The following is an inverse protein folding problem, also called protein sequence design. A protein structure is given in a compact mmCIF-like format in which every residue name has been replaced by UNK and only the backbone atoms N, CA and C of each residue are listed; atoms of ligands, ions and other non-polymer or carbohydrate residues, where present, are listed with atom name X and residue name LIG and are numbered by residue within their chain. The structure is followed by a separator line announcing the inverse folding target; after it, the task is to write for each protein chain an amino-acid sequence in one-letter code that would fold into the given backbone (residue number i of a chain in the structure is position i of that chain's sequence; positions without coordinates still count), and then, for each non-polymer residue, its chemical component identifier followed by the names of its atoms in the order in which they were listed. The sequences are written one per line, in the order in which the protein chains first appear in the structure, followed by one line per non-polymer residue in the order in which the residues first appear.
data_IF_814974662676
#
_entry.id   IF_814974662676
#
_cell.length_a   1.000
_cell.length_b   1.000
_cell.length_c   1.000
_cell.angle_alpha   90.00
_cell.angle_beta   90.00
_cell.angle_gamma   90.00
#
_symmetry.space_group_name_H-M   'P 1'
#
loop_
_entity.id
_entity.type
_entity.pdbx_description
1 polymer ?
#
# COMPACT_ATOMS: atom_id res chain seq x y z
N UNK A 1 -3.36 1.67 29.45
CA UNK A 1 -3.05 0.80 28.71
C UNK A 1 -3.74 -0.47 28.18
N UNK A 2 -4.42 -0.33 27.03
CA UNK A 2 -5.53 -1.17 26.15
C UNK A 2 -4.69 -2.56 25.47
N UNK A 3 -4.67 -3.98 25.84
CA UNK A 3 -4.16 -4.47 24.65
C UNK A 3 -4.07 -4.55 23.34
N UNK A 4 -3.49 -4.11 22.90
CA UNK A 4 -3.16 -4.39 21.50
C UNK A 4 -3.13 -5.90 21.17
N UNK A 5 -4.64 -6.51 20.95
CA UNK A 5 -4.68 -7.39 19.87
C UNK A 5 -3.81 -8.81 19.55
N UNK A 6 -4.45 -10.07 20.81
CA UNK A 6 -4.46 -11.16 20.23
C UNK A 6 -5.67 -11.08 19.02
N UNK A 7 -4.99 -11.11 17.93
CA UNK A 7 -5.68 -11.37 17.09
C UNK A 7 -5.00 -12.51 15.98
N UNK A 8 -6.54 -13.54 15.75
CA UNK A 8 -5.96 -14.06 15.23
C UNK A 8 -5.16 -14.07 13.65
N UNK A 9 -4.16 -14.58 13.27
CA UNK A 9 -3.24 -14.66 12.28
C UNK A 9 -4.03 -15.53 11.50
N UNK A 10 -5.07 -14.51 10.03
CA UNK A 10 -5.77 -15.14 9.14
C UNK A 10 -4.70 -15.47 8.31
N UNK A 11 -4.48 -16.76 7.89
CA UNK A 11 -3.47 -17.21 6.81
C UNK A 11 -3.83 -16.28 5.05
N UNK A 12 -2.92 -16.28 4.93
CA UNK A 12 -2.81 -15.34 3.76
C UNK A 12 -3.50 -16.35 2.47
N UNK A 13 -4.60 -15.74 1.86
CA UNK A 13 -4.98 -16.53 0.93
C UNK A 13 -4.58 -17.23 0.12
N UNK A 14 -4.53 -18.41 -0.83
CA UNK A 14 -3.84 -19.53 -1.33
C UNK A 14 -3.77 -18.58 -2.80
N UNK A 15 -3.21 -17.85 -3.12
CA UNK A 15 -3.12 -17.22 -4.51
C UNK A 15 -2.07 -16.96 -5.63
N UNK A 16 -2.15 -17.67 -7.09
CA UNK A 16 -1.28 -17.46 -7.82
C UNK A 16 -1.52 -16.50 -9.04
N UNK A 17 -0.77 -15.97 -8.93
CA UNK A 17 -0.64 -14.91 -9.92
C UNK A 17 -0.55 -15.50 -11.49
N UNK A 18 -1.57 -14.82 -12.43
CA UNK A 18 -1.40 -15.64 -14.09
C UNK A 18 -1.64 -14.73 -14.69
N UNK A 19 -0.28 -14.65 -15.99
CA UNK A 19 -0.49 -14.25 -16.79
C UNK A 19 -1.14 -13.61 -17.70
N UNK A 20 -1.63 -13.03 -18.47
CA UNK A 20 -3.05 -12.45 -19.22
C UNK A 20 -2.78 -13.22 -20.77
N UNK A 21 -1.91 -13.29 -20.72
CA UNK A 21 -1.61 -14.24 -22.22
C UNK A 21 -2.08 -15.70 -22.02
N UNK A 22 -1.92 -16.84 -20.63
CA UNK A 22 -1.85 -17.84 -19.96
C UNK A 22 -3.60 -17.72 -19.66
N UNK A 23 -3.79 -16.61 -19.75
CA UNK A 23 -5.55 -16.93 -19.65
C UNK A 23 -6.45 -17.08 -20.92
N UNK A 24 -5.50 -15.92 -21.26
CA UNK A 24 -6.36 -16.02 -22.83
C UNK A 24 -5.93 -17.65 -23.72
N UNK A 25 -5.23 -18.04 -22.96
CA UNK A 25 -4.52 -19.90 -23.37
C UNK A 25 -5.60 -20.97 -23.05
N UNK A 26 -5.23 -20.25 -21.27
CA UNK A 26 -7.04 -21.52 -20.92
C UNK A 26 -8.26 -21.33 -21.44
N UNK A 27 -8.70 -20.19 -21.75
CA UNK A 27 -10.00 -19.86 -22.36
C UNK A 27 -9.98 -20.79 -23.54
N UNK A 28 -9.11 -20.45 -24.71
CA UNK A 28 -8.99 -21.14 -26.06
C UNK A 28 -8.85 -22.37 -25.95
N UNK A 29 -8.46 -22.77 -25.12
CA UNK A 29 -8.21 -24.76 -24.50
C UNK A 29 -9.56 -25.21 -23.89
N UNK A 30 -10.60 -24.04 -23.54
CA UNK A 30 -12.00 -24.84 -22.68
C UNK A 30 -11.26 -24.97 -21.62
N UNK A 31 -10.27 -24.68 -20.66
CA UNK A 31 -10.20 -24.69 -19.44
C UNK A 31 -10.65 -24.15 -18.22
N UNK A 32 -10.93 -22.66 -19.00
CA UNK A 32 -11.26 -21.73 -18.20
C UNK A 32 -12.33 -20.97 -18.93
N UNK A 33 -13.44 -20.30 -18.27
CA UNK A 33 -14.71 -20.15 -18.66
C UNK A 33 -15.15 -18.88 -18.21
N UNK A 34 -15.33 -17.93 -19.14
CA UNK A 34 -15.44 -16.48 -19.21
C UNK A 34 -16.86 -16.21 -17.65
N UNK A 35 -17.37 -15.89 -16.90
CA UNK A 35 -17.91 -15.31 -16.19
C UNK A 35 -18.83 -14.35 -15.76
N UNK A 36 -19.35 -13.88 -16.69
CA UNK A 36 -19.83 -11.67 -16.22
C UNK A 36 -20.89 -11.35 -15.45
N UNK A 37 -22.06 -13.01 -14.84
CA UNK A 37 -22.53 -12.54 -14.07
C UNK A 37 -22.51 -12.55 -12.47
N UNK A 38 -20.78 -13.15 -12.35
CA UNK A 38 -20.23 -12.73 -10.96
C UNK A 38 -19.54 -11.90 -10.54
N UNK A 39 -19.40 -11.06 -12.07
CA UNK A 39 -19.04 -9.37 -11.79
C UNK A 39 -19.32 -8.82 -10.58
N UNK A 40 -18.37 -7.45 -9.89
CA UNK A 40 -18.92 -7.28 -8.54
C UNK A 40 -19.50 -5.86 -9.20
N UNK A 41 -20.49 -5.17 -8.94
CA UNK A 41 -21.29 -4.00 -8.98
C UNK A 41 -20.45 -3.09 -9.80
N UNK A 42 -19.20 -2.27 -8.86
CA UNK A 42 -18.67 -1.68 -9.31
C UNK A 42 -17.58 -1.79 -9.93
N UNK A 43 -17.49 -3.08 -10.55
CA UNK A 43 -16.54 -3.43 -11.72
C UNK A 43 -17.16 -3.58 -12.99
N UNK A 44 -18.84 -3.84 -12.82
CA UNK A 44 -19.43 -3.70 -14.01
C UNK A 44 -19.61 -3.01 -14.94
N UNK A 45 -19.56 -2.60 -16.35
CA UNK A 45 -18.95 -1.86 -17.37
C UNK A 45 -17.47 -1.91 -18.01
N UNK A 46 -16.50 -2.55 -17.07
CA UNK A 46 -15.46 -2.42 -17.23
C UNK A 46 -15.31 -3.16 -18.25
N UNK A 47 -14.28 -3.48 -19.08
CA UNK A 47 -14.33 -4.49 -20.56
C UNK A 47 -13.28 -5.40 -20.25
N UNK A 48 -12.58 -5.38 -19.07
CA UNK A 48 -11.48 -6.47 -18.92
C UNK A 48 -11.71 -7.26 -17.27
N UNK A 49 -12.93 -7.06 -16.48
CA UNK A 49 -13.07 -7.59 -15.06
C UNK A 49 -14.36 -8.88 -15.58
N UNK A 50 -13.68 -9.89 -15.31
CA UNK A 50 -14.11 -10.97 -15.29
C UNK A 50 -13.69 -12.18 -14.34
N UNK A 51 -14.28 -13.24 -13.98
CA UNK A 51 -14.24 -14.53 -13.19
C UNK A 51 -14.12 -15.45 -14.22
N UNK A 52 -13.10 -16.39 -13.94
CA UNK A 52 -12.92 -17.49 -15.03
C UNK A 52 -13.41 -18.64 -14.04
N UNK A 53 -13.60 -19.87 -13.90
CA UNK A 53 -13.33 -21.10 -13.17
C UNK A 53 -12.41 -21.81 -14.09
N UNK A 54 -11.32 -21.91 -12.95
CA UNK A 54 -10.62 -23.10 -14.26
C UNK A 54 -10.81 -24.57 -13.48
N UNK A 55 -10.72 -25.73 -13.95
CA UNK A 55 -10.44 -26.77 -12.97
C UNK A 55 -10.18 -26.63 -11.76
N UNK A 56 -9.29 -25.99 -11.37
CA UNK A 56 -8.68 -26.16 -9.68
C UNK A 56 -8.89 -24.69 -8.95
N UNK A 57 -9.97 -24.22 -9.57
CA UNK A 57 -10.35 -22.75 -8.80
C UNK A 57 -11.04 -21.78 -9.22
N UNK A 58 -10.53 -20.27 -8.90
CA UNK A 58 -11.40 -19.28 -9.38
C UNK A 58 -10.28 -18.10 -9.57
N UNK A 59 -10.33 -17.91 -11.12
CA UNK A 59 -9.75 -17.02 -11.23
C UNK A 59 -10.09 -15.36 -11.49
N UNK A 60 -9.80 -14.35 -10.90
CA UNK A 60 -9.99 -13.21 -11.11
C UNK A 60 -9.13 -12.13 -11.84
N UNK A 61 -9.73 -11.55 -12.68
CA UNK A 61 -8.80 -10.45 -13.44
C UNK A 61 -9.43 -9.09 -12.70
N UNK A 62 -8.41 -8.79 -12.10
CA UNK A 62 -8.88 -7.12 -11.41
C UNK A 62 -7.80 -6.15 -11.16
N UNK A 63 -6.72 -6.91 -11.91
CA UNK A 63 -5.46 -5.41 -11.89
C UNK A 63 -5.46 -4.67 -13.40
N UNK A 64 -6.20 -3.56 -13.43
CA UNK A 64 -6.56 -2.75 -14.42
C UNK A 64 -4.53 -2.08 -14.92
N UNK A 65 -3.47 -2.21 -14.05
CA UNK A 65 -2.53 -1.99 -14.65
C UNK A 65 -1.60 -2.83 -15.76
N UNK A 66 -2.15 -4.16 -15.33
CA UNK A 66 -0.79 -4.79 -16.27
C UNK A 66 -2.15 -6.56 -16.81
N UNK A 67 -3.22 -5.96 -17.11
CA UNK A 67 -3.47 -7.49 -17.90
C UNK A 67 -3.56 -8.83 -17.24
N UNK A 68 -3.12 -8.87 -15.67
CA UNK A 68 -3.07 -9.80 -15.27
C UNK A 68 -4.04 -10.85 -14.31
N UNK A 69 -4.20 -11.81 -14.19
CA UNK A 69 -5.14 -12.26 -13.40
C UNK A 69 -4.93 -12.70 -11.74
N UNK A 70 -5.31 -13.03 -10.79
CA UNK A 70 -5.16 -13.94 -9.63
C UNK A 70 -5.89 -15.08 -9.48
N UNK A 71 -5.71 -16.14 -9.52
CA UNK A 71 -6.07 -17.30 -9.20
C UNK A 71 -6.40 -17.76 -7.65
N UNK A 72 -7.60 -17.95 -7.33
CA UNK A 72 -7.60 -18.71 -6.00
C UNK A 72 -7.75 -19.61 -5.61
N UNK A 73 -7.34 -20.52 -4.95
CA UNK A 73 -7.37 -22.25 -4.92
C UNK A 73 -9.22 -22.59 -4.42
N UNK A 74 -9.66 -21.24 -3.67
CA UNK A 74 -10.79 -21.75 -3.46
C UNK A 74 -11.93 -20.19 -3.36
N UNK A 75 -13.28 -20.98 -3.94
CA UNK A 75 -14.21 -19.51 -4.05
C UNK A 75 -14.16 -18.94 -2.84
N UNK A 76 -14.41 -20.07 -1.82
CA UNK A 76 -14.29 -19.37 -0.46
C UNK A 76 -13.29 -18.48 -0.15
N UNK A 77 -12.74 -18.29 -0.16
CA UNK A 77 -11.20 -17.28 0.06
C UNK A 77 -11.37 -16.14 -0.93
N UNK A 78 -11.94 -16.40 -1.80
CA UNK A 78 -12.00 -14.86 -2.98
C UNK A 78 -13.26 -14.26 -1.69
N UNK A 79 -14.34 -14.79 -1.37
CA UNK A 79 -15.73 -14.38 -0.78
C UNK A 79 -15.02 -13.25 0.45
N UNK A 80 -14.43 -13.79 1.13
CA UNK A 80 -13.37 -12.96 2.34
C UNK A 80 -12.81 -12.43 2.33
N UNK A 81 -12.50 -12.50 1.04
CA UNK A 81 -11.02 -10.99 0.63
C UNK A 81 -12.37 -9.90 -0.19
N UNK A 82 -12.91 -10.12 -1.12
CA UNK A 82 -14.36 -9.41 -1.61
C UNK A 82 -15.30 -8.59 -0.17
N UNK A 83 -15.20 -8.82 1.28
CA UNK A 83 -15.93 -8.93 2.08
C UNK A 83 -15.19 -7.75 2.53
N UNK A 84 -13.96 -7.85 3.24
CA UNK A 84 -12.83 -6.90 3.23
C UNK A 84 -13.05 -5.70 2.46
N UNK A 85 -12.40 -5.71 1.28
CA UNK A 85 -12.92 -4.82 0.42
C UNK A 85 -13.62 -3.80 0.63
N UNK A 86 -14.88 -4.30 0.68
CA UNK A 86 -16.07 -3.86 0.86
C UNK A 86 -16.38 -3.32 2.16
N UNK A 87 -15.90 -3.51 3.33
CA UNK A 87 -15.46 -3.00 4.74
C UNK A 87 -14.94 -1.52 4.55
N UNK A 88 -13.43 -1.84 3.97
CA UNK A 88 -12.74 -0.86 3.24
C UNK A 88 -13.26 0.39 2.98
N UNK A 89 -13.77 0.08 1.65
CA UNK A 89 -14.78 1.11 1.16
C UNK A 89 -15.25 1.75 1.90
N UNK A 90 -16.24 1.35 2.67
CA UNK A 90 -17.41 1.79 3.41
C UNK A 90 -16.94 2.79 4.53
N UNK A 91 -15.72 2.23 5.01
CA UNK A 91 -14.67 3.10 5.90
C UNK A 91 -14.43 3.95 5.56
N UNK A 92 -13.83 4.08 4.31
CA UNK A 92 -13.44 5.24 3.46
C UNK A 92 -14.45 6.49 3.35
N UNK A 93 -15.74 6.30 2.65
CA UNK A 93 -16.77 6.63 2.64
C UNK A 93 -17.22 7.17 4.04
N UNK A 94 -17.85 6.77 4.79
CA UNK A 94 -18.44 7.14 6.31
C UNK A 94 -17.29 8.71 6.68
N UNK A 95 -16.44 8.64 6.48
CA UNK A 95 -15.14 9.15 7.38
C UNK A 95 -15.19 10.95 6.18
N UNK A 96 -16.41 11.08 5.45
CA UNK A 96 -15.97 12.41 4.55
C UNK A 96 -15.17 12.98 4.40
N UNK A 97 -13.94 12.00 3.37
CA UNK A 97 -12.78 12.46 3.10
C UNK A 97 -12.40 12.96 1.57
N UNK A 98 -11.11 13.88 2.00
CA UNK A 98 -11.24 14.90 0.50
C UNK A 98 -11.22 14.03 -0.53
N UNK A 99 -11.37 13.91 -2.07
CA UNK A 99 -11.28 12.96 -3.15
C UNK A 99 -9.49 13.65 -3.37
N UNK A 100 -9.02 14.40 -2.70
CA UNK A 100 -7.53 14.87 -2.68
C UNK A 100 -6.91 13.90 -1.34
N UNK A 101 -7.18 13.10 -0.96
CA UNK A 101 -6.69 12.28 0.34
C UNK A 101 -5.64 11.32 -0.43
N UNK A 102 -4.50 11.50 0.01
CA UNK A 102 -3.43 10.94 -0.81
C UNK A 102 -3.40 9.46 -1.04
N UNK A 103 -3.85 8.78 0.29
CA UNK A 103 -3.69 7.62 0.40
C UNK A 103 -4.94 6.99 1.52
N UNK A 104 -5.60 5.78 1.03
CA UNK A 104 -6.48 4.71 1.31
C UNK A 104 -6.08 4.13 3.04
N UNK A 105 -5.14 3.92 2.96
CA UNK A 105 -4.23 3.31 4.22
C UNK A 105 -4.22 4.00 5.76
N UNK A 106 -4.31 6.11 5.48
CA UNK A 106 -4.13 6.90 6.43
C UNK A 106 -5.60 7.25 6.76
N UNK A 107 -6.36 7.09 6.28
CA UNK A 107 -7.69 7.78 6.27
C UNK A 107 -8.13 6.82 7.57
N UNK A 108 -7.53 6.15 8.70
CA UNK A 108 -7.54 5.59 9.81
C UNK A 108 -7.04 6.13 10.97
N UNK A 109 -5.80 7.21 10.55
CA UNK A 109 -4.68 7.31 11.36
C UNK A 109 -4.82 8.75 11.88
N UNK A 110 -5.38 9.46 13.03
CA UNK A 110 -4.97 10.78 13.34
C UNK A 110 -3.64 11.48 12.96
N UNK A 111 -3.45 13.04 12.76
CA UNK A 111 -2.56 13.84 12.77
C UNK A 111 -1.85 13.58 13.54
N UNK A 112 -2.01 13.77 14.51
CA UNK A 112 -1.83 13.56 16.45
C UNK A 112 -1.14 12.15 16.49
N UNK A 113 -1.64 10.94 15.88
CA UNK A 113 -1.30 9.32 16.01
C UNK A 113 -0.04 9.33 15.07
N UNK A 114 -0.02 10.02 13.57
CA UNK A 114 1.12 9.62 12.55
C UNK A 114 2.14 10.47 13.20
N UNK A 115 2.28 12.16 13.93
CA UNK A 115 3.18 12.33 14.38
C UNK A 115 3.85 12.00 15.32
N UNK A 116 3.28 10.97 16.11
CA UNK A 116 3.84 10.01 17.40
C UNK A 116 4.24 8.78 16.62
N UNK A 117 4.29 8.43 15.45
CA UNK A 117 4.64 7.74 14.60
C UNK A 117 5.95 8.01 14.08
N UNK A 118 6.30 9.08 13.94
CA UNK A 118 7.12 9.30 12.99
C UNK A 118 8.40 9.51 14.34
N UNK A 119 8.33 9.76 15.72
CA UNK A 119 8.84 10.06 16.44
C UNK A 119 9.64 8.58 16.94
N UNK A 120 8.89 7.60 16.92
CA UNK A 120 9.52 6.18 17.15
C UNK A 120 9.18 5.35 15.83
N UNK A 121 9.21 5.50 14.78
CA UNK A 121 9.13 4.38 13.85
C UNK A 121 9.97 3.26 13.63
N UNK A 122 10.85 3.96 13.77
CA UNK A 122 12.30 2.43 14.01
C UNK A 122 11.91 1.60 15.19
N UNK A 123 11.47 2.27 15.84
CA UNK A 123 11.21 1.30 17.36
C UNK A 123 10.35 0.34 17.00
N UNK A 124 9.02 0.59 16.48
CA UNK A 124 8.12 0.19 16.24
C UNK A 124 8.31 -0.92 15.16
N UNK A 125 8.86 -0.36 14.11
CA UNK A 125 9.07 -1.52 13.07
C UNK A 125 10.19 -2.29 13.62
N UNK A 126 11.10 -2.13 13.98
CA UNK A 126 11.99 -3.35 14.58
C UNK A 126 11.58 -4.20 15.59
N UNK A 127 10.32 -3.58 16.38
CA UNK A 127 10.18 -4.72 17.24
C UNK A 127 8.66 -5.64 16.16
N UNK A 128 7.83 -4.91 15.54
CA UNK A 128 6.74 -5.70 14.65
C UNK A 128 7.14 -6.98 13.85
N UNK A 129 8.97 -6.49 13.05
CA UNK A 129 9.19 -6.72 12.01
C UNK A 129 10.68 -8.25 12.42
N UNK A 130 10.76 -8.18 13.56
CA UNK A 130 11.88 -8.55 14.62
C UNK A 130 13.23 -8.06 14.07
N UNK A 131 13.52 -7.17 13.72
CA UNK A 131 14.63 -6.59 13.46
C UNK A 131 15.33 -5.86 14.79
N UNK A 132 16.71 -6.05 14.86
CA UNK A 132 17.97 -5.73 16.12
C UNK A 132 17.34 -4.40 16.23
N UNK A 133 17.05 -3.56 17.42
CA UNK A 133 16.90 -2.25 17.63
C UNK A 133 17.41 -1.28 16.80
N UNK A 134 18.80 -1.29 16.94
CA UNK A 134 19.79 -0.13 15.85
C UNK A 134 20.10 -0.38 14.59
N UNK A 135 19.35 -1.36 14.29
CA UNK A 135 19.73 -1.38 12.50
C UNK A 135 18.93 -0.87 12.01
N UNK A 136 18.17 -0.10 12.60
CA UNK A 136 16.72 1.17 11.53
C UNK A 136 17.27 1.95 12.25
N UNK A 137 18.29 3.40 11.84
CA UNK A 137 18.73 4.20 12.05
C UNK A 137 18.70 5.31 10.93
N UNK A 138 17.53 5.49 10.13
CA UNK A 138 16.93 6.30 9.44
C UNK A 138 18.51 6.44 8.25
N UNK A 139 18.86 5.83 7.88
CA UNK A 139 19.58 5.80 6.76
C UNK A 139 19.13 5.28 5.46
N UNK A 140 19.80 5.49 4.08
CA UNK A 140 19.12 4.56 3.02
C UNK A 140 19.70 3.40 3.12
N UNK A 141 21.01 2.50 3.19
CA UNK A 141 21.36 1.42 4.15
C UNK A 141 20.25 0.41 4.78
N UNK A 142 19.66 1.40 5.94
CA UNK A 142 18.66 1.02 6.86
C UNK A 142 17.32 0.33 6.18
N UNK A 143 17.06 0.71 5.27
CA UNK A 143 15.65 0.80 3.97
C UNK A 143 16.03 -0.85 3.24
N UNK A 144 17.21 -1.32 3.01
CA UNK A 144 17.85 -2.49 2.24
C UNK A 144 17.25 -3.59 3.64
N UNK A 145 17.44 -3.39 5.30
CA UNK A 145 17.24 -4.07 6.09
C UNK A 145 15.88 -4.35 6.27
N UNK A 146 15.52 -3.29 6.42
CA UNK A 146 13.66 -2.88 6.33
C UNK A 146 12.94 -3.71 5.54
N UNK A 147 13.44 -3.09 3.90
CA UNK A 147 12.69 -4.48 3.27
C UNK A 147 12.26 -6.06 3.28
N UNK A 148 13.98 -6.31 3.27
CA UNK A 148 14.12 -7.49 3.82
C UNK A 148 13.24 -8.41 4.74
N UNK A 149 13.06 -7.59 6.22
CA UNK A 149 12.02 -7.79 7.21
C UNK A 149 10.70 -8.30 6.71
N UNK A 150 10.27 -6.98 6.14
CA UNK A 150 8.56 -6.66 5.97
C UNK A 150 8.57 -7.82 4.72
N UNK A 151 9.51 -8.05 3.74
CA UNK A 151 9.18 -9.28 2.52
C UNK A 151 8.53 -10.66 3.46
N UNK A 152 9.60 -10.68 4.46
CA UNK A 152 9.29 -12.33 5.00
C UNK A 152 7.93 -12.07 5.80
N UNK A 153 7.76 -11.26 6.52
CA UNK A 153 6.20 -10.96 6.77
C UNK A 153 5.08 -10.88 5.82
N UNK A 154 5.20 -10.07 5.15
CA UNK A 154 4.06 -10.78 3.50
C UNK A 154 3.75 -11.72 3.50
N UNK A 155 5.15 -12.65 3.14
CA UNK A 155 4.50 -14.20 3.22
C UNK A 155 3.26 -14.86 3.80
N UNK A 156 3.20 -14.12 4.89
CA UNK A 156 2.47 -14.65 6.05
C UNK A 156 0.92 -14.22 5.98
N UNK A 157 1.14 -12.50 5.29
CA UNK A 157 -0.26 -11.33 5.22
C UNK A 157 -0.46 -11.53 4.31
N UNK A 158 -1.95 -11.48 3.64
CA UNK A 158 -3.04 -10.88 2.79
C UNK A 158 -1.99 -9.17 2.55
N UNK A 159 -2.22 -8.73 1.32
CA UNK A 159 -1.94 -7.87 0.71
C UNK A 159 -2.44 -6.50 1.10
N UNK A 160 -3.46 -6.71 1.65
CA UNK A 160 -4.44 -5.42 2.23
C UNK A 160 -4.02 -5.18 3.30
N UNK A 161 -4.34 -6.84 4.64
CA UNK A 161 -4.34 -6.35 5.71
C UNK A 161 -2.45 -5.93 6.23
N UNK A 162 -1.85 -5.96 5.24
CA UNK A 162 -0.58 -5.54 5.22
C UNK A 162 -0.08 -4.02 5.22
N UNK A 163 -1.37 -3.64 4.06
CA UNK A 163 -0.91 -2.50 3.72
C UNK A 163 -1.87 -1.20 4.87
N UNK A 164 -3.13 -2.25 5.55
CA UNK A 164 -3.87 -1.01 6.31
C UNK A 164 -2.97 -1.42 7.53
N UNK A 165 -2.13 -2.40 7.99
CA UNK A 165 -1.34 -2.54 9.28
C UNK A 165 -0.27 -1.65 9.00
N UNK A 166 0.36 -1.60 7.57
CA UNK A 166 2.05 -0.82 8.14
C UNK A 166 2.39 -0.17 7.14
N UNK A 167 1.51 -0.16 6.03
CA UNK A 167 1.92 1.00 5.29
C UNK A 167 1.95 2.69 5.60
N UNK A 168 1.22 2.98 6.70
CA UNK A 168 1.57 4.72 7.50
C UNK A 168 2.80 4.26 8.41
N UNK A 169 3.17 2.96 8.86
CA UNK A 169 4.45 2.98 9.83
C UNK A 169 5.80 3.26 8.44
N UNK A 170 5.49 2.21 7.72
CA UNK A 170 6.66 2.25 6.88
C UNK A 170 6.96 3.85 6.30
N UNK A 171 5.53 4.50 5.42
CA UNK A 171 5.64 5.70 5.13
C UNK A 171 6.24 6.58 6.08
N UNK A 172 5.88 6.80 7.40
CA UNK A 172 6.51 7.17 8.59
C UNK A 172 8.34 7.48 8.40
N UNK A 173 8.89 5.96 8.52
CA UNK A 173 10.21 5.95 8.30
C UNK A 173 10.64 6.40 7.30
N UNK A 174 9.64 5.92 6.22
CA UNK A 174 10.48 6.50 4.58
C UNK A 174 10.67 7.80 4.86
N UNK A 175 9.84 8.70 5.07
CA UNK A 175 9.85 10.09 4.77
C UNK A 175 10.52 10.61 5.92
N UNK A 176 10.81 9.98 7.05
CA UNK A 176 12.02 10.44 7.86
C UNK A 176 13.77 9.95 7.54
N UNK A 177 13.40 9.35 6.47
CA UNK A 177 14.59 8.54 5.78
C UNK A 177 15.10 9.86 4.61
N UNK A 178 13.96 10.71 3.75
CA UNK A 178 13.64 11.29 3.38
C UNK A 178 13.78 12.78 3.53
N UNK A 179 13.08 13.03 5.28
CA UNK A 179 13.74 14.49 5.18
C UNK A 179 15.48 14.63 5.96
N UNK A 180 15.44 13.67 6.38
CA UNK A 180 16.68 13.31 6.61
C UNK A 180 17.96 13.97 5.81
N UNK A 181 17.53 13.07 4.50
CA UNK A 181 18.47 13.19 3.59
C UNK A 181 18.76 14.55 2.92
N UNK A 182 17.34 15.36 2.87
CA UNK A 182 17.39 16.60 2.20
C UNK A 182 17.37 17.89 2.87
N UNK A 183 17.70 17.45 4.03
CA UNK A 183 17.25 18.59 5.60
C UNK A 183 16.31 19.32 5.33
N UNK A 184 14.95 18.42 5.52
CA UNK A 184 13.60 18.50 5.55
C UNK A 184 12.84 19.03 6.44
N UNK A 185 11.65 19.35 6.45
CA UNK A 185 10.40 20.16 7.26
C UNK A 185 9.12 19.01 6.90
N UNK A 186 8.82 17.99 7.92
CA UNK A 186 7.68 17.84 7.61
C UNK A 186 6.72 19.17 7.66
N UNK A 187 5.58 18.43 6.40
CA UNK A 187 3.88 19.17 6.77
C UNK A 187 2.95 17.85 6.75
N UNK A 188 2.04 18.26 7.60
CA UNK A 188 1.01 16.88 7.85
C UNK A 188 -0.37 18.25 7.93
N UNK A 189 -1.38 17.99 7.72
CA UNK A 189 -2.49 18.16 7.43
C UNK A 189 -3.55 17.23 7.64
N UNK A 190 -4.91 17.49 8.63
CA UNK A 190 -5.75 16.81 8.46
C UNK A 190 -6.85 17.36 8.21
N UNK A 191 -7.98 16.23 7.73
CA UNK A 191 -9.25 16.48 7.78
C UNK A 191 -10.15 17.61 8.73
N UNK A 192 -11.74 17.69 8.64
CA UNK A 192 -12.08 18.39 9.35
C UNK A 192 -12.26 17.72 10.88
N UNK A 193 -12.16 16.55 11.14
CA UNK A 193 -12.19 15.23 12.22
C UNK A 193 -10.60 15.30 12.77
N UNK A 194 -9.40 16.04 12.16
CA UNK A 194 -8.19 16.11 12.65
C UNK A 194 -7.65 14.38 12.22
N UNK A 195 -8.48 13.67 11.05
CA UNK A 195 -7.74 12.39 10.70
C UNK A 195 -6.60 13.49 9.24
N UNK A 196 -5.79 12.01 9.59
CA UNK A 196 -4.56 12.57 8.41
C UNK A 196 -5.02 12.65 7.23
N UNK A 197 -4.84 13.93 6.01
CA UNK A 197 -5.42 14.08 5.21
C UNK A 197 -3.81 14.12 3.48
N UNK A 198 -2.71 14.74 4.47
CA UNK A 198 -1.93 14.52 3.23
C UNK A 198 -0.54 14.47 4.35
N UNK A 199 0.49 14.24 3.71
CA UNK A 199 1.98 14.10 4.63
C UNK A 199 2.61 14.88 3.13
N UNK A 200 3.84 15.57 3.33
CA UNK A 200 4.52 16.08 2.89
C UNK A 200 6.20 16.26 3.19
N UNK A 201 7.32 15.85 3.00
CA UNK A 201 8.62 16.30 3.57
C UNK A 201 8.96 17.23 2.46
N UNK A 202 9.32 19.29 2.91
CA UNK A 202 9.10 19.84 2.44
C UNK A 202 11.01 20.05 2.33
N UNK A 203 11.84 20.63 1.38
CA UNK A 203 13.07 20.76 1.19
C UNK A 203 13.35 22.20 2.39
N UNK A 204 14.22 22.23 3.23
CA UNK A 204 13.92 23.70 4.01
C UNK A 204 14.93 25.07 3.45
N UNK A 205 15.93 24.78 2.48
CA UNK A 205 16.80 25.74 1.58
C UNK A 205 15.66 25.95 -0.08
N UNK A 206 15.41 24.99 -0.21
CA UNK A 206 13.96 25.06 -1.60
C UNK A 206 12.77 24.62 -1.18
N UNK A 207 12.00 25.89 -0.25
CA UNK A 207 10.29 25.17 -0.17
C UNK A 207 9.71 24.92 -1.13
N UNK A 208 10.03 25.44 -2.28
CA UNK A 208 9.40 24.70 -3.70
C UNK A 208 9.38 23.78 -4.04
N UNK A 209 10.32 22.75 -3.14
CA UNK A 209 10.53 20.90 -3.73
C UNK A 209 9.83 20.46 -2.32
N UNK A 210 8.88 19.78 -2.90
CA UNK A 210 7.98 19.18 -1.92
C UNK A 210 7.86 17.81 -2.43
N UNK A 211 7.88 16.86 -1.30
CA UNK A 211 8.15 14.78 -1.31
C UNK A 211 7.12 14.58 -1.33
N UNK A 212 6.33 14.08 -1.51
CA UNK A 212 5.22 12.78 -0.85
C UNK A 212 6.21 11.48 -0.59
N UNK A 213 5.99 11.19 0.77
CA UNK A 213 6.91 10.15 1.19
C UNK A 213 5.80 8.61 0.94
N UNK A 214 4.61 8.44 -0.20
CA UNK A 214 4.12 8.00 -0.56
C UNK A 214 4.77 6.83 -1.25
N UNK A 215 4.87 5.50 -0.42
CA UNK A 215 5.59 4.65 -1.17
C UNK A 215 4.39 3.72 -1.60
N UNK A 216 4.74 3.26 -2.54
CA UNK A 216 3.75 2.02 -3.56
C UNK A 216 3.92 0.66 -2.47
N UNK A 217 4.11 0.28 -1.37
CA UNK A 217 4.61 -0.54 -0.32
C UNK A 217 4.17 -1.68 -0.84
N UNK A 218 2.91 -2.28 -0.45
CA UNK A 218 2.33 -3.30 -1.10
C UNK A 218 3.10 -3.48 -2.36
N UNK A 219 2.47 -3.13 -3.45
CA UNK A 219 3.17 -3.18 -5.20
C UNK A 219 5.00 -3.47 -5.20
N UNK A 220 5.39 -2.85 -4.49
CA UNK A 220 6.86 -2.90 -4.21
C UNK A 220 7.06 -4.31 -3.76
N UNK A 221 6.80 -4.97 -2.98
CA UNK A 221 6.51 -6.32 -1.88
C UNK A 221 6.28 -7.01 -2.48
N UNK A 222 5.13 -7.24 -3.51
CA UNK A 222 3.94 -8.01 -4.21
C UNK A 222 5.48 -8.36 -5.70
N UNK A 223 6.20 -7.21 -5.70
CA UNK A 223 7.30 -7.78 -7.21
C UNK A 223 6.46 -6.87 -8.57
N UNK A 224 5.36 -6.72 -8.29
CA UNK A 224 4.73 -6.24 -9.32
C UNK A 224 4.94 -4.75 -9.35
N UNK A 225 5.57 -4.23 -8.86
CA UNK A 225 6.29 -2.84 -8.93
C UNK A 225 7.88 -3.02 -9.97
N UNK A 226 8.11 -2.28 -10.99
CA UNK A 226 9.05 -2.70 -12.10
C UNK A 226 10.10 -2.75 -11.82
N UNK A 227 10.25 -3.93 -12.45
CA UNK A 227 11.68 -4.64 -11.85
C UNK A 227 13.30 -3.93 -10.91
N UNK A 228 13.90 -4.97 -10.06
CA UNK A 228 14.13 -3.57 -9.10
C UNK A 228 13.75 -2.73 -8.05
N UNK A 229 12.58 -2.27 -8.26
CA UNK A 229 11.83 -1.64 -7.16
C UNK A 229 11.82 -2.16 -5.64
N UNK A 230 12.26 -1.36 -5.11
CA UNK A 230 12.85 -1.77 -3.43
C UNK A 230 12.93 -0.77 -2.93
N UNK A 231 12.40 -0.35 -1.83
CA UNK A 231 11.97 0.58 -0.68
C UNK A 231 13.16 1.57 -0.39
N UNK A 232 14.27 1.11 -1.08
CA UNK A 232 15.79 2.15 -0.81
C UNK A 232 15.64 3.01 -2.24
N UNK A 233 15.14 2.48 -3.44
CA UNK A 233 15.29 2.27 -4.90
C UNK A 233 14.22 3.52 -4.76
N UNK A 234 12.69 3.05 -4.20
CA UNK A 234 11.48 4.03 -4.21
C UNK A 234 11.75 5.54 -3.16
N UNK A 235 12.46 5.44 -2.37
CA UNK A 235 13.36 6.57 -1.63
C UNK A 235 14.31 7.52 -2.59
N UNK A 236 14.79 6.58 -3.32
CA UNK A 236 16.06 7.29 -4.06
C UNK A 236 15.15 8.01 -5.30
N UNK A 237 14.63 7.04 -5.64
CA UNK A 237 13.81 7.75 -6.98
C UNK A 237 12.96 8.87 -6.85
N UNK A 238 12.22 8.59 -5.32
CA UNK A 238 11.63 10.12 -5.47
C UNK A 238 12.44 11.35 -5.13
N UNK A 239 13.83 11.81 -5.02
CA UNK A 239 14.36 12.31 -4.11
C UNK A 239 15.07 12.55 -5.33
N UNK A 240 15.40 11.80 -6.62
CA UNK A 240 16.01 12.27 -7.50
C UNK A 240 15.59 12.52 -8.80
N UNK A 241 14.10 12.90 -9.05
CA UNK A 241 14.06 13.17 -10.66
C UNK A 241 12.15 13.51 -10.58
N UNK A 242 11.45 12.62 -9.69
CA UNK A 242 10.24 11.77 -10.17
C UNK A 242 9.16 12.41 -9.39
N UNK A 243 9.57 12.89 -8.09
CA UNK A 243 8.60 13.06 -6.87
C UNK A 243 8.50 14.65 -6.42
N UNK A 244 9.24 15.59 -6.96
CA UNK A 244 9.21 16.94 -6.65
C UNK A 244 7.90 17.66 -7.20
N UNK A 245 7.32 17.95 -6.16
CA UNK A 245 5.64 19.08 -6.72
C UNK A 245 6.26 20.34 -7.16
N UNK A 246 6.26 20.82 -7.91
CA UNK A 246 6.37 22.23 -8.42
C UNK A 246 5.64 23.27 -8.26
N UNK A 247 4.84 23.40 -6.83
CA UNK A 247 4.08 24.57 -6.77
C UNK A 247 4.38 24.75 -4.95
N UNK A 248 3.98 26.08 -4.75
CA UNK A 248 4.48 26.87 -3.46
C UNK A 248 3.14 25.97 -2.35
N UNK A 249 2.85 26.09 -1.17
CA UNK A 249 2.06 25.35 -0.09
C UNK A 249 0.80 25.93 -0.60
N UNK A 250 0.68 26.72 -1.26
CA UNK A 250 -0.73 27.10 -1.84
C UNK A 250 -1.23 26.66 -2.77
N UNK A 251 -0.54 25.47 -3.26
CA UNK A 251 -0.82 24.79 -4.53
C UNK A 251 -2.10 23.62 -3.70
N UNK A 252 -1.72 23.14 -2.59
CA UNK A 252 -2.11 22.04 -1.94
C UNK A 252 -2.64 22.57 -0.72
N UNK A 253 -3.56 23.76 -1.16
CA UNK A 253 -4.69 24.22 -0.07
C UNK A 253 -4.04 24.04 1.49
N UNK A 254 -2.81 24.12 1.62
CA UNK A 254 -2.23 24.55 3.00
C UNK A 254 -1.88 26.02 3.20
N UNK A 255 -2.83 26.38 4.29
CA UNK A 255 -2.35 28.08 4.29
C UNK A 255 -2.36 27.93 5.79
#
# INVERSE_FOLDING_TARGET
MKNYNNIEMMKKPKTKQVKSKQIEEWISEGRAVLRNDLTPEHLKGWPDNYYLFDDVGLIIRDTIERKNGILYEEYSEYLIFSAKNRERAKRAEQSSISPDASFPGYIQVTVKEFETMIATSDKLLATEFSISPDVLDYSMPSLIYLDKAIKKVLRKFDYGDFDEKYAVLISAYCGEVMRRKIDGTWKITGNADGMLNQILVVEKNNPEYSYRPQMPIALILSGDAPKGSNLKIEVDAQLYKYGFIKGNEEHYGIK
#
